data_IF_866688422876
#
_entry.id   IF_866688422876
#
_cell.length_a   1.000
_cell.length_b   1.000
_cell.length_c   1.000
_cell.angle_alpha   90.00
_cell.angle_beta   90.00
_cell.angle_gamma   90.00
#
_symmetry.space_group_name_H-M   'P 1'
#
loop_
_entity.id
_entity.type
_entity.pdbx_description
1 polymer ?
#
# COMPACT_ATOMS: atom_id res chain seq x y z
N UNK A 1 -7.11 -4.13 -5.91
CA UNK A 1 -6.22 -5.38 -4.89
C UNK A 1 -7.22 -5.24 -3.68
N UNK A 2 -7.70 -6.15 -2.94
CA UNK A 2 -7.99 -5.61 -1.51
C UNK A 2 -6.97 -5.59 -0.73
N UNK A 3 -7.84 -4.44 0.24
CA UNK A 3 -6.76 -3.91 1.70
C UNK A 3 -5.87 -5.05 2.44
N UNK A 4 -5.14 -6.05 2.78
CA UNK A 4 -4.75 -6.86 3.46
C UNK A 4 -4.83 -6.80 4.92
N UNK A 5 -5.62 -5.66 5.14
CA UNK A 5 -6.10 -5.24 6.89
C UNK A 5 -7.45 -5.64 6.98
N UNK A 6 -7.98 -4.82 6.24
CA UNK A 6 -9.74 -5.06 6.32
C UNK A 6 -10.29 -5.69 5.48
N UNK A 7 -10.09 -6.15 4.21
CA UNK A 7 -10.66 -6.74 3.09
C UNK A 7 -11.16 -6.11 1.86
N UNK A 8 -11.38 -4.87 2.56
CA UNK A 8 -11.91 -3.71 1.53
C UNK A 8 -11.48 -3.52 0.33
N UNK A 9 -12.15 -3.18 -0.69
CA UNK A 9 -11.44 -3.09 -2.02
C UNK A 9 -11.46 -1.85 -2.17
N UNK A 10 -12.15 -0.50 -1.30
CA UNK A 10 -11.80 0.69 -0.98
C UNK A 10 -10.36 1.21 -0.88
N UNK A 11 -9.47 1.20 -1.74
CA UNK A 11 -8.20 2.25 -1.78
C UNK A 11 -8.32 2.90 -3.38
N UNK A 12 -7.27 3.87 -2.62
CA UNK A 12 -6.79 4.86 -3.69
C UNK A 12 -5.49 4.58 -3.89
N UNK A 13 -4.41 4.77 -5.00
CA UNK A 13 -3.29 4.69 -5.41
C UNK A 13 -2.80 6.25 -5.20
N UNK A 14 -2.00 6.27 -3.80
CA UNK A 14 -1.30 7.55 -3.66
C UNK A 14 0.46 7.80 -4.08
N UNK A 15 0.03 8.75 -5.07
CA UNK A 15 1.79 8.53 -5.75
C UNK A 15 2.72 9.60 -4.39
N UNK A 16 3.50 9.14 -4.42
CA UNK A 16 4.28 9.20 -3.26
C UNK A 16 5.52 9.55 -4.05
N UNK A 17 5.90 11.13 -4.97
CA UNK A 17 7.55 11.45 -5.00
C UNK A 17 8.21 11.69 -3.65
N UNK A 18 8.90 10.58 -3.36
CA UNK A 18 9.62 10.62 -2.66
C UNK A 18 11.43 10.46 -3.87
N UNK A 19 12.10 11.16 -3.15
CA UNK A 19 13.65 11.12 -3.80
C UNK A 19 14.45 9.80 -3.42
N UNK A 20 14.06 8.79 -4.60
CA UNK A 20 13.91 7.38 -4.54
C UNK A 20 13.49 6.61 -4.64
N UNK A 21 12.30 6.59 -5.01
CA UNK A 21 11.12 5.27 -5.12
C UNK A 21 10.41 5.85 -5.98
N UNK A 22 10.23 5.59 -7.50
CA UNK A 22 9.58 5.66 -8.49
C UNK A 22 7.95 4.84 -8.38
N UNK A 23 7.03 5.95 -8.53
CA UNK A 23 5.66 5.48 -7.73
C UNK A 23 5.19 4.17 -8.89
N UNK A 24 5.88 3.92 -10.02
CA UNK A 24 5.57 2.78 -10.90
C UNK A 24 6.13 1.46 -10.24
N UNK A 25 7.51 1.65 -9.98
CA UNK A 25 7.88 0.37 -9.62
C UNK A 25 7.61 0.13 -8.36
N UNK A 26 6.57 0.45 -6.92
CA UNK A 26 6.05 -0.16 -5.82
C UNK A 26 5.15 0.97 -5.65
N UNK A 27 4.17 1.13 -6.10
CA UNK A 27 3.12 1.85 -6.33
C UNK A 27 2.13 2.01 -4.76
N UNK A 28 2.02 3.06 -4.19
CA UNK A 28 1.89 2.82 -2.60
C UNK A 28 0.22 3.17 -2.64
N UNK A 29 -0.80 2.37 -1.67
CA UNK A 29 -1.99 2.54 -1.66
C UNK A 29 -2.21 3.19 -0.09
N UNK A 30 -3.60 3.66 -0.53
CA UNK A 30 -4.34 4.11 1.44
C UNK A 30 -5.54 2.97 0.87
N UNK A 31 -6.04 2.34 2.17
CA UNK A 31 -7.29 2.11 2.65
C UNK A 31 -8.02 3.27 2.96
N UNK A 32 -9.65 3.16 1.93
CA UNK A 32 -10.29 4.37 2.20
C UNK A 32 -11.57 3.82 3.38
N UNK A 33 -11.31 3.21 4.31
CA UNK A 33 -11.81 2.19 5.24
C UNK A 33 -11.44 2.50 6.46
N UNK A 34 -10.53 1.60 6.91
CA UNK A 34 -9.13 1.80 8.07
C UNK A 34 -8.42 2.36 7.95
N UNK A 35 -7.94 3.12 6.81
CA UNK A 35 -6.80 4.11 6.79
C UNK A 35 -5.65 3.40 6.63
N UNK A 36 -5.02 1.98 6.23
CA UNK A 36 -4.22 1.30 6.01
C UNK A 36 -3.10 1.74 4.80
N UNK A 37 -1.99 2.18 4.63
CA UNK A 37 -1.21 2.73 3.90
C UNK A 37 -0.03 1.61 3.61
N UNK A 38 0.02 0.73 2.28
CA UNK A 38 1.04 0.02 1.72
C UNK A 38 0.98 0.02 0.76
N UNK A 39 2.38 -0.30 0.48
CA UNK A 39 2.23 -0.96 -0.75
C UNK A 39 2.92 -2.49 -1.38
N UNK A 40 3.55 -2.77 -2.23
CA UNK A 40 3.61 -3.90 -2.63
C UNK A 40 5.04 -4.09 -3.32
N UNK A 41 5.61 -4.54 -2.97
CA UNK A 41 7.52 -5.35 -3.30
C UNK A 41 8.02 -6.39 -3.85
N UNK A 42 8.23 -6.61 -4.90
CA UNK A 42 8.97 -7.66 -5.15
C UNK A 42 10.63 -8.01 -5.11
N UNK A 43 10.47 -8.85 -4.30
CA UNK A 43 11.88 -9.33 -3.68
C UNK A 43 12.21 -10.25 -3.77
N UNK A 44 13.45 -10.79 -4.60
CA UNK A 44 13.45 -12.27 -5.32
C UNK A 44 12.65 -13.22 -5.45
N UNK A 45 11.58 -11.72 -6.78
CA UNK A 45 10.40 -12.60 -7.22
C UNK A 45 9.79 -13.15 -6.13
N UNK A 46 9.36 -13.20 -5.44
CA UNK A 46 8.11 -12.78 -4.03
C UNK A 46 7.48 -11.38 -4.00
N UNK A 47 6.26 -11.45 -3.27
CA UNK A 47 5.13 -10.44 -3.36
C UNK A 47 5.17 -10.23 -1.97
N UNK A 48 5.63 -9.24 -1.96
CA UNK A 48 5.95 -9.14 -0.14
C UNK A 48 4.78 -7.60 -0.23
N UNK A 49 4.19 -7.49 0.73
CA UNK A 49 3.55 -6.35 1.65
C UNK A 49 4.37 -5.58 2.21
N UNK A 50 4.41 -3.89 2.20
CA UNK A 50 5.39 -3.28 2.68
C UNK A 50 4.33 -2.43 3.62
N UNK A 51 4.00 -2.40 4.81
CA UNK A 51 2.89 -1.59 5.52
C UNK A 51 3.37 -0.28 6.15
N UNK A 52 3.49 1.07 5.62
CA UNK A 52 4.11 2.04 5.34
C UNK A 52 3.48 3.15 6.42
N UNK A 53 1.92 2.84 6.96
CA UNK A 53 1.34 3.24 8.16
C UNK A 53 0.51 2.03 8.48
N UNK A 54 -0.03 2.05 9.97
CA UNK A 54 -1.01 1.08 10.38
C UNK A 54 -2.46 1.81 10.18
N UNK A 55 -3.49 0.64 10.08
CA UNK A 55 -4.64 1.00 10.41
C UNK A 55 -5.24 1.67 11.37
N UNK A 56 -5.93 2.95 10.74
CA UNK A 56 -6.25 3.99 12.11
C UNK A 56 -7.45 3.46 13.11
N UNK A 57 -8.39 2.65 12.29
CA UNK A 57 -9.53 2.35 12.53
C UNK A 57 -9.71 0.45 12.85
N UNK A 58 -10.05 0.25 13.92
CA UNK A 58 -11.10 -0.88 14.36
C UNK A 58 -12.49 -1.13 14.00
#
# INVERSE_FOLDING_TARGET
MKCPNCGSRKSVEIDIHSAGFTAEESPVKECGECGLVWRIKVVAGETSVDVIKQATKK
#
